data_IF_257334416108
#
_entry.id   IF_257334416108
#
_cell.length_a   1.000
_cell.length_b   1.000
_cell.length_c   1.000
_cell.angle_alpha   90.00
_cell.angle_beta   90.00
_cell.angle_gamma   90.00
#
_symmetry.space_group_name_H-M   'P 1'
#
loop_
_entity.id
_entity.type
_entity.pdbx_description
1 polymer ?
#
# COMPACT_ATOMS: atom_id res chain seq x y z
N UNK A 1 22.53 1.94 -0.21
CA UNK A 1 22.10 0.71 -0.03
C UNK A 1 20.54 1.05 -0.55
N UNK A 2 19.97 0.16 -1.82
CA UNK A 2 18.31 0.07 -2.10
C UNK A 2 17.96 -0.53 -0.88
N UNK A 3 16.65 0.64 -0.42
CA UNK A 3 15.80 0.29 0.55
C UNK A 3 14.67 -1.18 0.36
N UNK A 4 14.85 -1.03 -0.83
CA UNK A 4 14.15 -1.96 -1.09
C UNK A 4 14.83 -3.79 -1.36
N UNK A 5 16.27 -3.18 -1.34
CA UNK A 5 17.05 -5.22 -1.18
C UNK A 5 17.05 -5.57 0.23
N UNK A 6 17.24 -3.80 1.10
CA UNK A 6 17.64 -3.97 2.23
C UNK A 6 16.19 -4.66 3.37
N UNK A 7 15.24 -4.50 2.39
CA UNK A 7 13.88 -4.90 3.47
C UNK A 7 13.67 -6.45 2.68
N UNK A 8 13.88 -6.27 1.29
CA UNK A 8 13.75 -7.76 0.91
C UNK A 8 14.61 -9.39 1.39
N UNK A 9 15.69 -8.67 1.98
CA UNK A 9 16.80 -9.43 2.06
C UNK A 9 16.56 -9.88 3.49
N UNK A 10 15.88 -9.00 4.56
CA UNK A 10 15.52 -8.96 5.95
C UNK A 10 14.44 -9.96 6.05
N UNK A 11 13.46 -9.66 5.27
CA UNK A 11 11.92 -10.76 5.09
C UNK A 11 11.96 -12.08 4.51
N UNK A 12 12.93 -12.18 3.72
CA UNK A 12 13.42 -13.59 2.65
C UNK A 12 12.98 -14.52 3.89
N UNK A 13 11.98 -15.76 3.37
CA UNK A 13 11.38 -16.92 3.77
C UNK A 13 10.46 -16.23 5.05
N UNK A 14 10.60 -15.24 5.61
CA UNK A 14 9.58 -14.91 6.31
C UNK A 14 8.45 -14.22 6.49
N UNK A 15 8.27 -14.13 5.73
CA UNK A 15 6.32 -13.57 5.11
C UNK A 15 6.01 -13.09 3.47
N UNK A 16 4.75 -14.25 3.69
CA UNK A 16 4.27 -13.88 2.08
C UNK A 16 3.99 -12.76 1.66
N UNK A 17 4.28 -11.51 2.19
CA UNK A 17 3.87 -10.34 1.55
C UNK A 17 4.79 -9.28 0.97
N UNK A 18 5.71 -10.22 0.73
CA UNK A 18 6.75 -9.85 0.00
C UNK A 18 7.08 -10.56 -1.27
N UNK A 19 7.58 -9.41 -2.20
CA UNK A 19 8.12 -10.50 -3.19
C UNK A 19 9.50 -11.50 -3.10
N UNK A 20 9.22 -12.77 -4.04
CA UNK A 20 10.65 -12.98 -3.47
C UNK A 20 11.74 -12.43 -4.96
N UNK A 21 13.15 -12.24 -3.94
CA UNK A 21 13.99 -11.91 -4.75
C UNK A 21 14.62 -12.58 -5.58
N UNK A 22 15.02 -12.72 -6.71
CA UNK A 22 15.49 -13.85 -7.62
C UNK A 22 16.85 -13.45 -7.62
N UNK A 23 17.24 -12.56 -7.68
CA UNK A 23 18.55 -11.77 -8.57
C UNK A 23 18.59 -10.48 -8.08
N UNK A 24 20.05 -10.00 -8.30
CA UNK A 24 20.54 -8.87 -7.79
C UNK A 24 21.48 -8.26 -7.98
N UNK A 25 22.29 -7.25 -8.19
CA UNK A 25 23.85 -7.04 -9.04
C UNK A 25 23.61 -5.67 -9.44
N UNK A 26 24.76 -5.34 -10.24
CA UNK A 26 25.28 -4.26 -11.22
C UNK A 26 25.04 -5.16 -12.31
N UNK A 27 24.06 -4.13 -13.29
CA UNK A 27 24.72 -4.72 -14.84
C UNK A 27 25.64 -4.46 -15.33
N UNK A 28 26.62 -5.52 -15.66
CA UNK A 28 27.47 -5.45 -16.38
C UNK A 28 27.63 -5.26 -17.84
N UNK A 29 26.54 -5.19 -18.59
CA UNK A 29 26.69 -5.62 -19.89
C UNK A 29 25.08 -5.68 -19.97
N UNK A 30 24.49 -4.98 -21.07
CA UNK A 30 23.04 -4.91 -21.59
C UNK A 30 22.68 -5.38 -23.28
N UNK A 31 22.30 -6.72 -23.48
CA UNK A 31 22.28 -7.06 -25.03
C UNK A 31 20.74 -7.06 -25.30
N UNK A 32 20.63 -6.61 -26.87
CA UNK A 32 19.26 -6.62 -27.13
C UNK A 32 19.59 -7.50 -28.13
N UNK A 33 18.49 -8.29 -28.53
CA UNK A 33 18.25 -9.55 -29.20
C UNK A 33 17.00 -9.65 -29.81
N UNK A 34 17.20 -9.06 -31.31
CA UNK A 34 15.41 -9.21 -32.10
C UNK A 34 15.53 -10.03 -33.50
N UNK A 35 15.00 -11.24 -33.45
CA UNK A 35 15.02 -12.62 -34.55
C UNK A 35 16.51 -13.17 -34.51
N UNK A 36 17.13 -13.17 -33.25
CA UNK A 36 18.43 -13.72 -33.44
C UNK A 36 19.91 -13.56 -33.51
N UNK A 37 19.46 -12.20 -33.92
CA UNK A 37 20.87 -11.05 -34.14
C UNK A 37 20.41 -10.31 -32.60
N UNK A 38 21.90 -10.46 -32.10
CA UNK A 38 22.26 -9.73 -30.90
C UNK A 38 23.45 -8.30 -31.00
N UNK A 39 22.85 -7.32 -30.42
CA UNK A 39 23.76 -6.11 -30.50
C UNK A 39 23.73 -5.79 -29.40
N UNK A 40 25.22 -5.05 -28.34
CA UNK A 40 25.40 -4.94 -27.05
C UNK A 40 24.93 -3.50 -27.09
N UNK A 41 24.11 -3.24 -26.40
CA UNK A 41 23.98 -2.00 -25.57
C UNK A 41 25.57 -0.98 -25.02
N UNK A 42 25.60 0.25 -26.14
CA UNK A 42 26.87 0.73 -26.03
C UNK A 42 26.90 2.40 -24.87
N UNK A 43 25.48 2.46 -24.79
CA UNK A 43 25.43 3.50 -24.08
C UNK A 43 26.03 3.08 -22.60
N UNK A 44 26.69 4.25 -22.31
CA UNK A 44 27.52 3.69 -20.84
C UNK A 44 26.62 4.29 -19.98
N UNK A 45 25.41 4.85 -19.86
CA UNK A 45 24.53 5.08 -18.76
C UNK A 45 23.96 3.82 -18.07
N UNK A 46 24.20 2.81 -18.96
CA UNK A 46 23.39 1.35 -18.79
C UNK A 46 24.48 0.46 -17.70
N UNK A 47 25.81 0.92 -18.09
CA UNK A 47 26.55 -0.16 -17.36
C UNK A 47 27.14 0.47 -15.53
N UNK A 48 26.75 -0.71 -14.88
CA UNK A 48 26.81 -0.26 -13.83
C UNK A 48 25.62 -0.36 -12.99
N UNK A 49 24.81 -0.27 -13.70
CA UNK A 49 23.41 0.16 -12.88
C UNK A 49 22.81 -0.83 -11.92
N UNK A 50 22.22 -0.64 -10.93
CA UNK A 50 21.64 -1.75 -10.03
C UNK A 50 20.65 -1.93 -10.48
N UNK A 51 20.69 -3.51 -10.40
CA UNK A 51 18.96 -4.26 -10.85
C UNK A 51 18.87 -5.30 -9.49
N UNK A 52 17.57 -5.47 -9.90
CA UNK A 52 16.71 -6.85 -9.01
C UNK A 52 15.60 -7.28 -9.60
N UNK A 53 16.08 -8.45 -9.99
CA UNK A 53 14.95 -9.41 -10.37
C UNK A 53 14.18 -9.86 -9.44
N UNK A 54 12.96 -9.93 -9.32
CA UNK A 54 11.64 -10.47 -8.49
C UNK A 54 10.51 -11.54 -9.33
N UNK A 55 9.86 -12.41 -8.54
CA UNK A 55 8.93 -12.99 -9.19
C UNK A 55 7.87 -12.28 -9.09
N UNK A 56 6.49 -12.45 -10.24
CA UNK A 56 5.67 -11.43 -10.32
C UNK A 56 4.62 -12.44 -11.16
N UNK A 57 3.71 -12.84 -9.73
CA UNK A 57 1.90 -13.83 -10.16
C UNK A 57 1.52 -12.49 -9.71
N UNK A 58 1.48 -11.23 -9.97
CA UNK A 58 0.30 -10.66 -9.18
C UNK A 58 -0.25 -9.14 -9.99
N UNK A 59 -1.11 -8.58 -9.56
CA UNK A 59 -1.50 -7.58 -10.40
C UNK A 59 -1.54 -6.24 -9.49
N UNK A 60 -1.52 -4.78 -9.94
CA UNK A 60 -0.85 -4.05 -9.14
C UNK A 60 -2.69 -3.68 -8.37
N UNK A 61 -2.87 -3.40 -7.60
CA UNK A 61 -4.10 -3.40 -6.78
C UNK A 61 -5.08 -1.55 -7.23
N UNK A 62 -4.02 -0.55 -8.19
CA UNK A 62 -4.90 0.28 -8.87
C UNK A 62 -5.55 -0.35 -9.65
N UNK A 63 -4.91 -1.31 -10.60
CA UNK A 63 -5.70 -2.25 -11.77
C UNK A 63 -6.94 -2.01 -11.13
N UNK A 64 -7.53 -2.52 -9.73
CA UNK A 64 -9.31 -2.85 -9.37
C UNK A 64 -9.96 -1.59 -9.77
N UNK A 65 -9.30 -0.63 -9.34
CA UNK A 65 -9.54 0.69 -9.72
C UNK A 65 -10.18 1.30 -11.27
N UNK A 66 -9.40 1.11 -11.85
CA UNK A 66 -9.25 0.77 -13.47
C UNK A 66 -10.26 0.38 -14.00
N UNK A 67 -10.48 -0.55 -13.34
CA UNK A 67 -11.37 -1.71 -14.03
C UNK A 67 -12.78 -1.47 -13.56
N UNK A 68 -12.90 -0.76 -12.52
CA UNK A 68 -14.52 0.10 -12.29
C UNK A 68 -15.20 0.73 -12.89
N UNK A 69 -16.25 0.26 -13.08
CA UNK A 69 -16.71 1.00 -14.65
C UNK A 69 -17.34 2.74 -14.08
N UNK A 70 -17.37 2.83 -12.61
CA UNK A 70 -17.99 4.42 -12.01
C UNK A 70 -16.57 4.69 -11.50
N UNK A 71 -15.31 4.17 -11.29
CA UNK A 71 -14.22 4.59 -10.44
C UNK A 71 -14.62 4.11 -8.84
N UNK A 72 -15.02 3.37 -8.82
CA UNK A 72 -15.59 2.79 -7.37
C UNK A 72 -15.42 1.58 -6.99
N UNK A 73 -15.22 0.92 -5.89
CA UNK A 73 -15.25 0.07 -5.01
C UNK A 73 -16.39 -0.59 -4.46
N UNK A 74 -16.96 -1.74 -4.55
CA UNK A 74 -17.71 -1.69 -3.03
C UNK A 74 -17.45 -2.07 -1.94
N UNK A 75 -17.78 -1.77 -0.82
CA UNK A 75 -17.68 -1.64 0.03
C UNK A 75 -16.78 -2.61 0.71
N UNK A 76 -17.23 -4.02 0.77
CA UNK A 76 -16.71 -5.46 0.88
C UNK A 76 -15.75 -5.84 0.13
N UNK A 77 -15.72 -5.81 -1.26
CA UNK A 77 -14.16 -5.58 -1.77
C UNK A 77 -12.92 -4.39 -1.25
N UNK A 78 -13.71 -3.67 -0.97
CA UNK A 78 -12.79 -2.80 -0.55
C UNK A 78 -12.01 -3.00 0.97
N UNK A 79 -13.09 -3.60 2.20
CA UNK A 79 -12.84 -4.37 2.99
C UNK A 79 -11.82 -5.36 3.16
N UNK A 80 -11.95 -5.99 2.26
CA UNK A 80 -11.12 -7.33 1.57
C UNK A 80 -9.70 -6.84 1.20
N UNK A 81 -9.79 -6.04 0.31
CA UNK A 81 -8.24 -5.22 0.02
C UNK A 81 -7.20 -4.45 1.37
N UNK A 82 -8.81 -3.78 1.94
CA UNK A 82 -7.71 -2.89 3.46
C UNK A 82 -7.33 -3.85 4.10
N UNK A 83 -7.90 -5.11 4.20
CA UNK A 83 -7.26 -6.06 5.00
C UNK A 83 -6.28 -6.98 4.27
N UNK A 84 -5.92 -6.84 3.58
CA UNK A 84 -4.89 -7.65 2.53
C UNK A 84 -3.60 -6.87 2.50
N UNK A 85 -3.89 -4.90 2.45
CA UNK A 85 -2.71 -4.51 2.64
C UNK A 85 -2.29 -4.24 4.37
N UNK A 86 -3.93 -4.13 5.02
CA UNK A 86 -3.32 -4.01 6.24
C UNK A 86 -2.34 -5.17 7.20
N UNK A 87 -2.14 -6.28 6.54
CA UNK A 87 -1.54 -7.41 6.48
C UNK A 87 0.13 -7.65 6.62
N UNK A 88 -0.30 -6.83 4.76
CA UNK A 88 1.40 -6.48 4.56
C UNK A 88 2.26 -5.37 5.62
N UNK A 89 1.06 -4.41 5.58
CA UNK A 89 1.89 -3.23 6.46
C UNK A 89 2.40 -3.63 8.12
N UNK A 90 1.62 -4.88 8.42
CA UNK A 90 2.03 -5.31 9.63
C UNK A 90 2.87 -6.14 9.83
N UNK A 91 3.13 -6.83 8.69
CA UNK A 91 4.16 -7.38 8.40
C UNK A 91 5.48 -7.19 8.18
N UNK A 92 5.53 -5.88 7.33
CA UNK A 92 6.42 -4.92 7.55
C UNK A 92 7.03 -4.02 8.23
N UNK A 93 6.50 -3.65 9.67
CA UNK A 93 6.08 -3.01 10.73
C UNK A 93 6.72 -4.24 11.73
N UNK A 94 6.44 -4.79 12.10
CA UNK A 94 7.02 -6.75 12.24
C UNK A 94 8.73 -6.56 11.83
N UNK A 95 8.88 -6.15 10.80
CA UNK A 95 10.57 -6.70 10.43
C UNK A 95 10.93 -5.24 10.84
N UNK A 96 10.24 -4.37 11.32
CA UNK A 96 11.37 -3.66 12.26
C UNK A 96 11.65 -1.65 10.74
N UNK A 97 10.71 -2.15 9.99
CA UNK A 97 10.23 -1.23 9.07
C UNK A 97 9.25 -0.05 8.80
N UNK A 98 8.74 0.97 8.33
CA UNK A 98 7.43 1.65 8.11
C UNK A 98 7.93 2.48 6.31
N UNK A 99 6.69 2.12 5.65
CA UNK A 99 6.44 2.02 4.49
C UNK A 99 6.39 3.60 3.55
N UNK A 100 5.87 4.38 4.56
CA UNK A 100 5.84 5.73 4.19
C UNK A 100 5.14 6.15 2.74
N UNK A 101 5.23 5.82 2.09
CA UNK A 101 4.28 5.40 0.69
C UNK A 101 3.04 4.65 0.44
N UNK A 102 2.43 4.21 1.06
CA UNK A 102 1.05 3.73 0.83
C UNK A 102 0.33 4.11 0.15
N UNK A 103 0.05 3.29 -1.76
CA UNK A 103 -0.74 3.76 -2.18
C UNK A 103 -1.02 2.55 -3.28
N UNK A 104 -2.20 2.98 -4.11
CA UNK A 104 -2.75 1.37 -4.41
C UNK A 104 -1.95 1.12 -5.63
N UNK A 105 -0.44 1.75 -5.98
CA UNK A 105 0.27 1.09 -6.92
C UNK A 105 1.71 0.44 -6.19
N UNK A 106 1.81 0.85 -5.28
CA UNK A 106 2.99 0.02 -3.73
C UNK A 106 2.20 -1.31 -3.26
N UNK A 107 1.06 -1.75 -4.08
CA UNK A 107 0.52 -3.31 -3.26
C UNK A 107 0.09 -3.77 -4.47
N UNK A 108 -0.11 -5.09 -4.80
CA UNK A 108 -0.40 -6.08 -5.37
C UNK A 108 -1.07 -7.47 -5.07
N UNK A 109 -1.77 -7.66 -5.66
CA UNK A 109 -2.89 -8.96 -5.16
C UNK A 109 -2.64 -10.08 -6.13
N UNK A 110 -2.68 -11.68 -5.75
CA UNK A 110 -2.99 -12.54 -6.67
C UNK A 110 -3.64 -12.79 -8.16
N UNK A 111 -2.94 -13.20 -8.75
CA UNK A 111 -3.72 -13.81 -9.80
C UNK A 111 -4.33 -15.44 -10.08
N UNK A 112 -4.92 -15.78 -10.36
CA UNK A 112 -6.28 -15.96 -10.11
C UNK A 112 -6.35 -15.32 -8.97
N UNK A 113 -7.67 -14.24 -8.50
CA UNK A 113 -8.27 -13.07 -8.07
C UNK A 113 -9.57 -14.16 -6.98
N UNK A 114 -9.50 -14.20 -5.39
CA UNK A 114 -10.53 -14.29 -5.14
C UNK A 114 -11.00 -13.39 -3.68
N UNK A 115 -11.66 -13.73 -3.14
CA UNK A 115 -11.89 -12.34 -1.55
C UNK A 115 -11.07 -13.57 -0.18
N UNK A 116 -10.82 -14.31 0.12
CA UNK A 116 -9.42 -15.48 0.19
C UNK A 116 -8.34 -14.42 0.26
N UNK A 117 -7.91 -14.66 -1.09
CA UNK A 117 -6.33 -14.57 -1.55
C UNK A 117 -6.07 -12.70 -1.51
N UNK A 118 -7.15 -12.08 -2.07
CA UNK A 118 -6.70 -10.80 -1.64
C UNK A 118 -6.92 -10.38 -0.05
N UNK A 119 -7.83 -11.10 0.85
CA UNK A 119 -6.99 -10.35 2.09
C UNK A 119 -6.22 -10.98 2.88
N UNK A 120 -5.47 -11.92 2.33
CA UNK A 120 -4.43 -13.27 2.82
C UNK A 120 -3.06 -13.08 1.92
N UNK A 121 -2.87 -12.59 0.65
CA UNK A 121 -1.89 -13.09 0.21
C UNK A 121 -1.67 -11.38 -1.09
N UNK A 122 -1.82 -10.80 -0.74
CA UNK A 122 -1.54 -9.32 -1.20
C UNK A 122 0.22 -9.10 -0.63
N UNK A 123 0.46 -8.45 -1.70
CA UNK A 123 2.07 -8.31 -1.27
C UNK A 123 2.16 -6.65 -1.33
N UNK A 124 3.17 -6.15 -0.95
CA UNK A 124 3.84 -4.81 -1.34
C UNK A 124 4.95 -4.82 -2.37
N UNK A 125 4.90 -4.27 -3.37
CA UNK A 125 5.75 -3.72 -4.70
C UNK A 125 6.81 -2.92 -4.28
N UNK A 126 6.24 -1.37 -4.14
CA UNK A 126 7.44 -0.48 -3.92
C UNK A 126 7.40 0.03 -2.35
N UNK A 127 9.03 -0.44 -1.73
CA UNK A 127 9.54 -0.75 -0.90
C UNK A 127 10.61 0.92 -1.19
N UNK A 128 11.00 1.54 -1.97
CA UNK A 128 11.95 2.66 -1.99
C UNK A 128 12.38 3.64 -0.90
N UNK A 129 10.85 3.98 -0.50
CA UNK A 129 10.56 5.32 0.75
C UNK A 129 10.73 3.98 2.24
N UNK A 130 10.68 2.53 2.19
CA UNK A 130 10.76 2.10 3.61
C UNK A 130 11.66 3.22 4.18
N UNK A 131 11.85 3.07 5.59
CA UNK A 131 12.45 3.43 6.15
C UNK A 131 12.48 2.75 8.02
N UNK A 132 13.81 2.56 8.63
CA UNK A 132 13.89 1.33 9.87
C UNK A 132 12.96 1.92 10.78
N UNK A 133 12.38 0.99 11.66
CA UNK A 133 11.53 0.83 12.61
C UNK A 133 11.75 0.21 13.92
N UNK A 134 11.78 0.93 15.05
CA UNK A 134 11.95 1.80 15.79
C UNK A 134 12.95 2.93 15.63
N UNK A 135 13.62 4.26 15.55
CA UNK A 135 14.30 5.01 15.32
C UNK A 135 15.37 4.94 16.35
N UNK A 136 16.92 4.55 15.81
CA UNK A 136 17.34 4.28 16.96
C UNK A 136 18.18 5.53 17.45
N UNK A 137 17.76 6.82 17.10
CA UNK A 137 18.37 8.27 18.43
C UNK A 137 16.68 8.87 18.27
N UNK A 138 15.80 7.98 18.09
CA UNK A 138 14.44 8.24 18.58
C UNK A 138 13.93 9.15 17.31
N UNK A 139 12.67 9.86 17.17
CA UNK A 139 11.93 10.15 16.14
C UNK A 139 12.31 11.81 16.07
N UNK A 140 13.22 12.55 14.89
CA UNK A 140 13.23 13.88 14.46
C UNK A 140 11.63 14.49 15.06
N UNK A 141 11.95 15.82 15.27
CA UNK A 141 10.81 16.63 15.80
C UNK A 141 10.52 17.33 14.49
N UNK A 142 11.54 17.66 13.06
CA UNK A 142 10.95 18.02 11.79
C UNK A 142 12.05 17.13 10.76
N UNK A 143 11.47 16.94 9.87
CA UNK A 143 11.77 16.19 8.51
C UNK A 143 11.19 16.54 7.83
N UNK A 144 11.71 16.72 5.81
CA UNK A 144 11.18 16.62 5.17
C UNK A 144 10.19 15.66 4.88
N UNK A 145 8.91 16.59 3.90
CA UNK A 145 8.14 15.44 3.67
C UNK A 145 8.72 15.08 2.50
N UNK A 146 8.23 13.72 3.01
CA UNK A 146 8.37 12.30 1.90
C UNK A 146 7.07 11.57 1.85
N UNK A 147 6.29 11.22 1.18
CA UNK A 147 5.22 10.18 0.75
C UNK A 147 4.45 10.81 -0.48
N UNK A 148 3.20 10.38 -0.99
CA UNK A 148 2.54 10.51 -1.95
C UNK A 148 1.58 11.83 -1.35
N UNK A 149 1.51 12.88 -1.26
CA UNK A 149 0.46 14.02 -0.84
C UNK A 149 -0.47 13.77 -0.76
N UNK A 150 -1.43 13.22 -1.81
CA UNK A 150 -2.20 12.20 -1.81
C UNK A 150 -2.87 11.29 -0.40
N UNK A 151 -2.18 10.53 0.00
CA UNK A 151 -2.60 9.50 0.79
C UNK A 151 -1.59 9.68 2.39
N UNK A 152 -0.79 10.47 2.07
CA UNK A 152 -0.30 11.02 3.40
C UNK A 152 -0.65 11.55 4.56
N UNK A 153 -0.05 11.40 5.49
CA UNK A 153 -1.23 11.37 7.03
C UNK A 153 -1.23 13.49 7.02
N UNK A 154 -2.00 13.89 8.51
CA UNK A 154 -1.45 15.01 8.81
C UNK A 154 -0.55 15.34 9.26
N UNK A 155 0.42 14.49 9.86
CA UNK A 155 1.47 14.64 10.46
C UNK A 155 2.34 14.92 9.46
N UNK A 156 2.51 14.10 8.18
CA UNK A 156 3.52 14.21 7.00
C UNK A 156 3.53 15.38 7.24
N UNK A 157 2.28 15.83 7.08
CA UNK A 157 2.22 17.49 6.45
C UNK A 157 2.93 18.28 7.36
N UNK A 158 2.59 17.92 8.40
CA UNK A 158 3.46 19.36 9.60
C UNK A 158 4.95 18.91 9.56
N UNK A 159 5.53 18.04 8.95
CA UNK A 159 6.94 17.79 8.52
C UNK A 159 7.14 17.15 9.61
N UNK A 160 7.01 15.97 10.52
CA UNK A 160 7.01 15.17 11.94
C UNK A 160 7.35 13.81 11.09
N UNK A 161 8.09 13.20 11.93
CA UNK A 161 8.85 12.30 11.31
C UNK A 161 7.41 11.34 11.72
N UNK A 162 8.17 9.90 10.83
CA UNK A 162 6.36 9.29 10.27
C UNK A 162 6.66 7.62 11.20
N UNK A 163 5.30 7.22 11.55
CA UNK A 163 5.35 5.84 12.02
C UNK A 163 4.11 5.20 11.43
N UNK A 164 4.16 3.87 12.20
CA UNK A 164 3.36 3.06 11.93
C UNK A 164 1.87 3.31 11.92
N UNK A 165 1.19 4.06 12.30
CA UNK A 165 0.27 5.11 12.39
C UNK A 165 -0.29 5.89 11.13
N UNK A 166 0.87 6.26 10.60
CA UNK A 166 0.90 7.08 9.40
C UNK A 166 0.66 6.01 8.25
N UNK A 167 1.05 5.07 8.29
CA UNK A 167 0.83 3.96 7.29
C UNK A 167 -0.34 3.67 7.66
N UNK A 168 -1.09 3.55 8.36
CA UNK A 168 -2.15 3.02 8.28
C UNK A 168 -3.81 3.89 7.95
N UNK A 169 -3.13 5.27 8.57
CA UNK A 169 -4.25 6.19 7.62
C UNK A 169 -4.14 6.31 6.64
N UNK A 170 -2.90 6.05 5.43
CA UNK A 170 -3.03 6.22 4.24
C UNK A 170 -3.83 5.08 3.51
N UNK A 171 -3.68 3.87 4.37
CA UNK A 171 -4.49 2.81 3.98
C UNK A 171 -5.75 3.49 4.08
N UNK A 172 -6.05 3.83 4.83
CA UNK A 172 -7.94 4.39 4.98
C UNK A 172 -8.15 5.37 4.08
N UNK A 173 -7.20 6.64 3.91
CA UNK A 173 -7.42 7.34 2.41
C UNK A 173 -7.39 6.47 1.21
N UNK A 174 -6.50 5.30 1.14
CA UNK A 174 -6.85 4.56 -0.04
C UNK A 174 -8.27 4.04 -0.17
N UNK A 175 -8.55 3.51 0.72
CA UNK A 175 -9.99 2.99 0.98
C UNK A 175 -11.07 4.18 0.66
N UNK A 176 -11.04 5.17 1.90
CA UNK A 176 -12.12 6.34 1.32
C UNK A 176 -11.78 6.48 -0.27
N UNK A 177 -10.75 6.77 -0.79
CA UNK A 177 -10.74 6.74 -2.27
C UNK A 177 -11.52 5.80 -3.19
N UNK A 178 -11.08 4.48 -3.06
CA UNK A 178 -11.93 3.41 -3.23
C UNK A 178 -13.03 3.23 -3.52
N UNK A 179 -14.12 3.67 -2.43
CA UNK A 179 -15.61 3.81 -1.83
C UNK A 179 -15.93 4.97 -2.43
N UNK A 180 -15.57 6.05 -2.26
CA UNK A 180 -15.77 7.49 -3.12
C UNK A 180 -15.63 7.99 -4.36
N UNK A 181 -15.00 7.10 -5.15
CA UNK A 181 -14.30 7.53 -6.39
C UNK A 181 -12.79 8.58 -6.29
N UNK A 182 -13.16 9.58 -5.15
CA UNK A 182 -12.43 10.65 -4.77
C UNK A 182 -11.98 10.71 -3.88
N UNK A 183 -11.01 11.91 -3.19
CA UNK A 183 -10.66 11.88 -1.76
C UNK A 183 -10.94 13.54 -2.36
N UNK A 184 -11.99 14.03 -1.04
CA UNK A 184 -12.03 15.66 -0.83
C UNK A 184 -11.00 16.80 -1.77
N UNK A 185 -9.65 16.38 -1.62
CA UNK A 185 -8.66 16.88 -1.72
C UNK A 185 -7.65 16.71 -2.82
N UNK A 186 -8.67 15.94 -3.62
CA UNK A 186 -7.68 15.15 -4.94
C UNK A 186 -7.32 16.13 -5.72
N UNK A 187 -8.65 17.36 -5.92
CA UNK A 187 -8.05 18.45 -7.00
C UNK A 187 -7.41 19.77 -6.47
N UNK A 188 -6.48 19.53 -4.77
CA UNK A 188 -6.06 20.43 -4.28
C UNK A 188 -4.96 20.68 -4.45
N UNK A 189 -3.70 21.92 -4.92
CA UNK A 189 -2.16 21.63 -5.44
C UNK A 189 -1.80 22.37 -4.02
N UNK A 190 -2.19 23.73 -3.77
CA UNK A 190 -1.90 23.82 -2.55
C UNK A 190 -1.58 22.61 -1.19
N UNK A 191 -0.61 22.48 -0.95
CA UNK A 191 -0.36 21.86 0.46
C UNK A 191 -1.00 22.07 1.84
N UNK A 192 -1.28 23.50 2.08
CA UNK A 192 -1.34 23.64 3.18
C UNK A 192 -3.15 23.63 3.45
N UNK A 193 -3.93 24.13 2.01
CA UNK A 193 -4.85 23.46 1.72
C UNK A 193 -5.11 21.98 1.95
N UNK A 194 -4.59 20.98 1.36
CA UNK A 194 -4.69 20.00 1.88
C UNK A 194 -4.59 19.67 2.82
N UNK A 195 -3.95 19.88 3.79
CA UNK A 195 -3.65 19.57 5.22
C UNK A 195 -4.56 19.95 5.74
N UNK A 196 -5.40 21.23 6.14
CA UNK A 196 -6.31 21.56 6.55
C UNK A 196 -8.43 21.10 6.10
N UNK A 197 -8.17 20.61 4.84
CA UNK A 197 -9.07 19.45 4.26
C UNK A 197 -8.71 18.02 5.19
N UNK A 198 -7.98 18.06 5.04
CA UNK A 198 -7.21 16.49 5.75
C UNK A 198 -7.39 16.73 6.87
N UNK A 199 -7.76 17.36 8.09
CA UNK A 199 -7.70 17.94 9.16
C UNK A 199 -9.68 17.74 9.53
N UNK A 200 -10.19 18.11 8.78
CA UNK A 200 -11.88 18.30 8.76
C UNK A 200 -11.97 17.04 7.64
N UNK A 201 -11.78 16.30 7.72
CA UNK A 201 -11.62 14.97 6.99
C UNK A 201 -12.67 14.28 7.45
N UNK A 202 -12.54 13.94 8.67
CA UNK A 202 -13.57 13.04 9.85
C UNK A 202 -14.28 13.80 10.02
N UNK A 203 -15.55 15.16 9.20
CA UNK A 203 -16.54 15.70 9.59
C UNK A 203 -17.44 15.66 8.75
N UNK A 204 -16.84 15.06 7.12
CA UNK A 204 -17.15 15.26 5.50
C UNK A 204 -18.29 13.87 6.13
N UNK A 205 -19.30 13.68 4.85
CA UNK A 205 -19.70 12.42 4.48
C UNK A 205 -18.54 11.45 4.03
N UNK A 206 -17.82 11.60 2.96
CA UNK A 206 -16.85 10.37 2.20
C UNK A 206 -16.36 10.42 3.34
N UNK A 207 -16.11 10.39 4.83
CA UNK A 207 -15.83 9.94 5.90
C UNK A 207 -17.07 8.94 6.60
N UNK A 208 -18.05 9.67 6.57
CA UNK A 208 -19.75 8.50 7.23
C UNK A 208 -19.44 7.52 6.62
N UNK A 209 -19.33 7.08 5.53
CA UNK A 209 -19.76 6.18 4.52
C UNK A 209 -18.67 5.14 4.30
N UNK A 210 -17.60 5.27 5.11
CA UNK A 210 -16.36 3.98 5.68
C UNK A 210 -17.17 3.73 6.46
N UNK A 211 -16.96 1.83 6.40
CA UNK A 211 -18.07 1.50 8.12
C UNK A 211 -16.95 1.93 9.46
N UNK A 212 -18.53 1.83 10.10
CA UNK A 212 -17.97 2.12 11.86
C UNK A 212 -16.74 1.80 12.47
N UNK A 213 -16.34 0.32 12.29
CA UNK A 213 -15.08 0.18 12.96
C UNK A 213 -13.87 1.04 12.16
N UNK A 214 -13.47 1.03 11.19
CA UNK A 214 -12.76 1.79 10.27
C UNK A 214 -12.75 3.45 10.67
N UNK A 215 -13.67 4.07 10.61
CA UNK A 215 -13.98 5.39 11.50
C UNK A 215 -13.11 5.61 12.60
N UNK A 216 -13.66 4.03 13.43
CA UNK A 216 -13.13 4.41 15.03
C UNK A 216 -12.00 4.02 14.94
N UNK A 217 -10.89 3.15 14.23
CA UNK A 217 -9.89 2.72 13.93
C UNK A 217 -8.99 4.36 13.73
N UNK A 218 -9.52 5.00 12.60
CA UNK A 218 -8.98 6.42 12.04
C UNK A 218 -8.79 7.11 13.27
N UNK A 219 -9.77 7.40 14.01
CA UNK A 219 -10.13 8.12 15.25
C UNK A 219 -8.69 8.07 16.20
N UNK A 220 -8.78 6.30 16.45
CA UNK A 220 -7.72 5.98 17.72
C UNK A 220 -6.32 6.46 16.82
N UNK A 221 -5.80 6.19 15.78
CA UNK A 221 -4.74 6.39 14.86
C UNK A 221 -4.53 7.98 14.94
N UNK A 222 -5.16 8.93 14.61
CA UNK A 222 -4.99 10.28 14.63
C UNK A 222 -4.29 10.40 15.80
N UNK A 223 -4.83 9.90 17.20
CA UNK A 223 -4.74 10.16 18.59
C UNK A 223 -2.82 9.65 18.99
N UNK A 224 -2.56 8.69 18.03
CA UNK A 224 -1.68 8.06 18.49
C UNK A 224 0.30 8.72 18.32
N UNK A 225 0.66 9.06 19.22
CA UNK A 225 2.22 9.42 19.49
C UNK A 225 2.91 8.33 18.52
N UNK A 226 4.07 8.74 17.98
CA UNK A 226 4.70 8.16 17.35
C UNK A 226 5.36 6.41 18.14
N UNK A 227 5.04 5.63 18.06
CA UNK A 227 4.92 4.27 18.88
C UNK A 227 4.56 3.16 18.07
N UNK A 228 4.56 2.11 18.23
CA UNK A 228 4.17 1.01 18.07
C UNK A 228 3.09 0.51 18.20
N UNK A 229 2.27 0.50 17.10
CA UNK A 229 0.91 -0.36 16.75
C UNK A 229 1.05 -1.69 16.71
N UNK A 230 0.01 -1.90 17.54
CA UNK A 230 -0.47 -3.44 17.47
C UNK A 230 -1.45 -3.43 16.41
N UNK A 231 -1.05 -4.79 15.28
CA UNK A 231 -1.27 -5.49 14.06
C UNK A 231 -2.89 -5.68 14.61
N UNK A 232 -2.75 -6.55 15.84
CA UNK A 232 -4.47 -6.81 16.41
C UNK A 232 -5.74 -6.09 16.28
N UNK A 233 -5.12 -4.90 16.79
CA UNK A 233 -5.80 -3.08 16.58
C UNK A 233 -6.66 -3.20 15.52
N UNK A 234 -5.51 -3.07 14.71
CA UNK A 234 -5.89 -2.89 12.84
C UNK A 234 -6.64 -4.35 12.23
N UNK A 235 -6.07 -5.18 12.48
CA UNK A 235 -6.48 -6.58 11.68
C UNK A 235 -7.98 -6.94 12.33
N UNK A 236 -8.09 -6.64 13.69
CA UNK A 236 -9.27 -7.12 14.66
C UNK A 236 -10.55 -5.93 13.76
N UNK A 237 -10.59 -4.98 13.48
CA UNK A 237 -11.08 -3.99 13.32
C UNK A 237 -11.90 -4.12 11.38
N UNK A 238 -10.64 -4.93 10.64
CA UNK A 238 -10.99 -5.13 9.62
C UNK A 238 -11.83 -6.23 9.47
N UNK A 239 -11.33 -7.54 10.14
CA UNK A 239 -11.90 -8.89 10.62
C UNK A 239 -13.68 -8.33 10.63
N UNK A 240 -13.55 -7.83 12.24
CA UNK A 240 -15.31 -7.64 12.79
C UNK A 240 -15.58 -6.90 11.44
N UNK A 241 -15.28 -6.05 10.64
CA UNK A 241 -16.36 -5.50 10.01
C UNK A 241 -16.64 -6.22 9.32
N UNK A 242 -15.71 -7.15 8.14
CA UNK A 242 -16.04 -7.83 7.42
C UNK A 242 -17.29 -9.01 7.79
N UNK A 243 -17.05 -9.58 9.14
CA UNK A 243 -18.22 -10.39 9.92
C UNK A 243 -19.25 -10.03 9.70
N UNK A 244 -19.32 -8.56 10.18
CA UNK A 244 -20.55 -7.93 10.40
C UNK A 244 -21.52 -7.90 9.33
N UNK A 245 -20.84 -7.26 8.24
CA UNK A 245 -21.34 -7.08 6.78
C UNK A 245 -21.90 -7.77 6.01
N UNK A 246 -20.71 -9.28 6.28
CA UNK A 246 -20.96 -10.65 5.43
C UNK A 246 -20.97 -11.61 6.15
N UNK A 247 -21.85 -12.00 7.47
CA UNK A 247 -21.67 -12.85 8.28
C UNK A 247 -21.87 -14.57 7.45
N UNK A 248 -22.47 -14.57 6.37
CA UNK A 248 -22.84 -15.67 5.58
C UNK A 248 -21.62 -16.19 4.30
N UNK A 249 -20.63 -15.33 4.41
CA UNK A 249 -19.67 -14.88 3.26
C UNK A 249 -20.06 -15.10 1.63
N UNK A 250 -21.32 -14.39 1.82
CA UNK A 250 -22.12 -14.41 0.42
C UNK A 250 -21.59 -13.58 -0.31
N UNK A 251 -20.65 -12.56 -0.26
CA UNK A 251 -20.41 -11.33 -1.13
C UNK A 251 -19.53 -11.93 -2.04
N UNK A 252 -20.02 -12.02 -3.65
CA UNK A 252 -19.04 -12.13 -4.59
C UNK A 252 -18.50 -11.24 -5.30
N UNK A 253 -17.23 -11.64 -6.02
CA UNK A 253 -16.71 -10.88 -6.53
C UNK A 253 -17.15 -9.96 -7.88
N UNK A 254 -17.37 -8.44 -8.18
CA UNK A 254 -17.90 -8.31 -9.26
C UNK A 254 -17.16 -8.88 -10.73
N UNK A 255 -17.93 -8.99 -12.05
CA UNK A 255 -18.51 -9.88 -12.98
C UNK A 255 -16.89 -9.10 -13.42
N UNK A 256 -16.78 -7.84 -13.59
CA UNK A 256 -15.41 -6.81 -14.11
C UNK A 256 -14.33 -7.26 -13.34
N UNK A 257 -14.10 -8.21 -12.36
CA UNK A 257 -12.44 -8.48 -11.88
C UNK A 257 -12.32 -9.92 -12.34
N UNK A 258 -13.64 -10.51 -12.49
CA UNK A 258 -13.40 -11.84 -12.40
C UNK A 258 -12.81 -11.90 -14.61
N UNK A 259 -11.80 -12.65 -14.47
CA UNK A 259 -11.40 -12.67 -16.05
C UNK A 259 -12.45 -13.80 -16.41
N UNK A 260 -12.83 -13.56 -17.39
CA UNK A 260 -13.79 -14.72 -18.36
C UNK A 260 -12.91 -16.43 -18.26
N UNK A 261 -13.44 -17.20 -17.40
CA UNK A 261 -13.12 -18.10 -17.72
C UNK A 261 -13.07 -18.86 -18.99
N UNK A 262 -11.87 -19.39 -19.92
CA UNK A 262 -12.11 -19.51 -20.89
C UNK A 262 -12.79 -20.65 -21.38
N UNK A 263 -13.49 -20.61 -21.69
CA UNK A 263 -14.62 -21.79 -22.16
C UNK A 263 -13.95 -22.73 -24.01
#
# INVERSE_FOLDING_TARGET
MNNTLNVLKKVSGRSKHFPRLKHHGLIKKLVFGIDGFSEEERDPEWTNRPFIIINHEHVLLSSMIAFSENGCLPVDLTLHAGLGMALCLAALHRAGFIHRYVTPHSFSYPVPLTLDLLSSRMIITDMSLCMEFPYKNGPRVTVPFVGCERYSSIRTHLEREQGPADDYISLIYVMSEMINGKLPWRSIYDRNLIRDTKTDYKDTQDFKRLPREIRKLYHDLILKKMSWIDPEMVIGAFKACILRRDPNKGFELPKWLVMPSSN
#
